data_IF_180489393561
#
_entry.id   IF_180489393561
#
_cell.length_a   1.000
_cell.length_b   1.000
_cell.length_c   1.000
_cell.angle_alpha   90.00
_cell.angle_beta   90.00
_cell.angle_gamma   90.00
#
_symmetry.space_group_name_H-M   'P 1'
#
loop_
_entity.id
_entity.type
_entity.pdbx_description
1 polymer ?
#
# COMPACT_ATOMS: atom_id res chain seq x y z
N UNK A 1 13.95 -23.35 11.33
CA UNK A 1 13.83 -22.79 12.75
C UNK A 1 13.60 -21.17 12.37
N UNK A 2 12.20 -20.79 13.41
CA UNK A 2 12.15 -19.15 13.42
C UNK A 2 13.30 -18.22 14.06
N UNK A 3 13.47 -17.42 13.10
CA UNK A 3 14.99 -16.22 13.91
C UNK A 3 13.68 -15.22 14.63
N UNK A 4 13.62 -15.55 15.76
CA UNK A 4 13.34 -14.57 16.67
C UNK A 4 13.54 -13.50 16.93
N UNK A 5 13.07 -11.80 16.98
CA UNK A 5 13.88 -10.86 17.68
C UNK A 5 14.44 -10.99 18.63
N UNK A 6 15.74 -11.00 18.38
CA UNK A 6 16.14 -11.26 19.75
C UNK A 6 15.71 -10.40 21.01
N UNK A 7 15.34 -9.66 20.65
CA UNK A 7 14.67 -8.64 21.91
C UNK A 7 13.53 -8.92 22.50
N UNK A 8 12.45 -9.75 21.87
CA UNK A 8 11.23 -9.95 22.35
C UNK A 8 10.40 -11.23 21.77
N UNK A 9 11.19 -11.69 21.47
CA UNK A 9 10.74 -13.29 20.47
C UNK A 9 9.51 -13.83 20.34
N UNK A 10 8.90 -12.35 19.63
CA UNK A 10 7.53 -12.08 18.84
C UNK A 10 7.95 -11.63 17.81
N UNK A 11 6.74 -12.64 16.69
CA UNK A 11 6.88 -12.80 15.04
C UNK A 11 6.37 -11.44 14.71
N UNK A 12 6.94 -10.70 13.43
CA UNK A 12 5.52 -9.60 13.16
C UNK A 12 6.73 -8.28 13.36
N UNK A 13 7.75 -8.19 12.86
CA UNK A 13 8.14 -6.99 13.03
C UNK A 13 9.86 -6.97 13.17
N UNK A 14 10.57 -5.25 12.34
CA UNK A 14 12.19 -5.51 12.56
C UNK A 14 12.27 -5.20 14.00
N UNK A 15 13.73 -5.91 14.40
CA UNK A 15 14.18 -5.43 15.63
C UNK A 15 14.31 -3.81 15.80
N UNK A 16 14.31 -2.76 15.66
CA UNK A 16 13.87 -1.42 15.58
C UNK A 16 12.74 -1.18 16.04
N UNK A 17 11.35 -2.14 15.61
CA UNK A 17 10.19 -2.10 15.57
C UNK A 17 9.90 -2.65 16.99
N UNK A 18 10.52 -3.00 17.54
CA UNK A 18 10.14 -4.27 18.35
C UNK A 18 9.25 -2.77 19.45
N UNK A 19 8.24 -3.31 20.70
CA UNK A 19 7.75 -2.33 21.13
C UNK A 19 8.16 -2.58 22.73
N UNK A 20 8.52 -4.26 22.83
CA UNK A 20 9.16 -4.47 24.25
C UNK A 20 10.28 -3.90 24.80
N UNK A 21 10.05 -3.20 25.85
CA UNK A 21 10.74 -2.52 26.51
C UNK A 21 11.53 -3.62 27.25
N UNK A 22 12.79 -3.94 27.14
CA UNK A 22 13.78 -4.99 28.14
C UNK A 22 13.84 -4.11 29.26
N UNK A 23 14.05 -4.27 30.76
CA UNK A 23 14.54 -3.89 31.48
C UNK A 23 15.47 -2.87 31.75
N UNK A 24 16.29 -3.26 30.67
CA UNK A 24 17.72 -2.56 30.68
C UNK A 24 17.53 -1.14 30.28
N UNK A 25 16.57 -0.73 29.21
CA UNK A 25 16.80 0.52 28.62
C UNK A 25 16.29 1.33 29.25
N UNK A 26 15.98 1.34 30.53
CA UNK A 26 15.61 2.35 31.65
C UNK A 26 16.51 3.11 32.07
N UNK A 27 18.21 2.44 32.03
CA UNK A 27 19.49 3.38 32.41
C UNK A 27 19.62 4.30 31.24
N UNK A 28 19.45 4.17 30.06
CA UNK A 28 20.18 5.20 28.88
C UNK A 28 18.62 5.79 28.49
N UNK A 29 18.31 6.77 28.60
CA UNK A 29 17.02 7.55 27.77
C UNK A 29 16.84 7.69 26.25
N UNK A 30 17.08 6.51 25.98
CA UNK A 30 17.02 6.97 24.03
C UNK A 30 15.51 5.79 23.46
N UNK A 31 13.93 5.91 24.07
CA UNK A 31 13.05 5.84 23.38
C UNK A 31 12.49 6.67 22.84
N UNK A 32 12.62 6.88 21.57
CA UNK A 32 12.06 7.61 20.90
C UNK A 32 10.83 6.87 20.62
N UNK A 33 9.55 7.74 21.26
CA UNK A 33 8.28 6.85 20.12
C UNK A 33 8.46 7.21 18.74
N UNK A 34 8.22 6.50 17.91
CA UNK A 34 8.40 6.20 16.46
C UNK A 34 7.10 7.40 16.03
N UNK A 35 6.73 8.48 16.01
CA UNK A 35 6.00 9.38 16.02
C UNK A 35 5.64 9.65 14.25
N UNK A 36 4.86 9.22 13.96
CA UNK A 36 3.99 9.47 12.55
C UNK A 36 4.34 10.87 12.25
N UNK A 37 5.09 10.68 11.16
CA UNK A 37 5.33 11.87 10.41
C UNK A 37 4.78 13.30 10.65
N UNK A 38 4.95 14.50 10.68
CA UNK A 38 3.61 15.45 10.00
C UNK A 38 3.40 15.80 8.85
N UNK A 39 4.32 15.24 8.18
CA UNK A 39 3.78 14.89 6.77
C UNK A 39 2.84 13.59 6.13
N UNK A 40 2.93 12.64 7.08
CA UNK A 40 2.24 11.67 6.59
C UNK A 40 0.62 11.84 7.38
N UNK A 41 0.89 12.48 8.42
CA UNK A 41 -0.41 13.21 9.10
C UNK A 41 -1.35 13.83 8.35
N UNK A 42 -0.95 14.52 7.58
CA UNK A 42 -1.52 15.71 6.41
C UNK A 42 -1.99 14.59 5.57
N UNK A 43 -1.37 13.85 4.89
CA UNK A 43 -2.08 12.98 4.20
C UNK A 43 -3.11 12.30 4.37
N UNK A 44 -3.14 11.48 5.71
CA UNK A 44 -4.39 10.85 6.37
C UNK A 44 -5.15 11.82 6.34
N UNK A 45 -4.98 13.30 6.65
CA UNK A 45 -5.97 14.20 6.92
C UNK A 45 -6.86 14.05 5.37
N UNK A 46 -6.12 14.47 4.38
CA UNK A 46 -6.38 14.73 3.11
C UNK A 46 -7.15 13.37 2.53
N UNK A 47 -7.13 11.99 2.68
CA UNK A 47 -7.35 10.79 2.38
C UNK A 47 -8.70 11.14 3.15
N UNK A 48 -8.72 11.13 4.59
CA UNK A 48 -9.94 11.07 5.30
C UNK A 48 -11.07 12.05 5.14
N UNK A 49 -10.60 13.66 4.29
CA UNK A 49 -11.49 14.25 3.91
C UNK A 49 -12.18 13.42 2.38
N UNK A 50 -11.65 12.98 1.51
CA UNK A 50 -11.91 12.57 0.31
C UNK A 50 -12.46 11.10 0.57
N UNK A 51 -12.29 10.46 1.47
CA UNK A 51 -13.40 9.70 1.73
C UNK A 51 -14.77 9.49 2.13
N UNK A 52 -15.33 10.96 2.67
CA UNK A 52 -16.34 11.35 3.18
C UNK A 52 -17.30 11.64 1.68
N UNK A 53 -16.50 11.96 0.66
CA UNK A 53 -17.02 11.91 -0.49
C UNK A 53 -17.26 11.18 -1.61
N UNK A 54 -17.04 9.73 -1.21
CA UNK A 54 -17.56 8.56 -1.53
C UNK A 54 -18.22 8.76 -3.49
N UNK A 55 -19.33 9.02 -2.90
CA UNK A 55 -20.53 8.55 -3.38
C UNK A 55 -20.73 9.45 -4.99
N UNK A 56 -19.93 10.60 -5.01
CA UNK A 56 -20.33 11.35 -6.15
C UNK A 56 -18.54 10.64 -6.82
N UNK A 57 -17.73 10.06 -6.80
CA UNK A 57 -16.73 10.25 -7.31
C UNK A 57 -16.34 9.32 -8.60
N UNK A 58 -16.02 9.97 -9.65
CA UNK A 58 -15.94 9.64 -10.85
C UNK A 58 -14.65 9.90 -11.21
N UNK A 59 -14.04 9.58 -12.62
CA UNK A 59 -13.20 9.53 -13.37
C UNK A 59 -12.94 10.94 -13.93
N UNK A 60 -12.04 11.34 -13.93
CA UNK A 60 -12.15 13.08 -14.69
C UNK A 60 -12.11 12.82 -16.17
N UNK A 61 -11.78 11.41 -16.97
CA UNK A 61 -11.64 11.74 -18.32
C UNK A 61 -12.77 10.79 -19.04
N UNK A 62 -13.55 9.81 -18.60
CA UNK A 62 -14.57 8.91 -18.69
C UNK A 62 -15.41 8.78 -17.97
N UNK A 63 -15.88 9.34 -17.07
CA UNK A 63 -16.40 9.70 -15.94
C UNK A 63 -16.85 8.17 -15.13
N UNK A 64 -15.92 7.22 -15.55
CA UNK A 64 -16.32 5.83 -14.64
C UNK A 64 -16.68 5.62 -12.98
N UNK A 65 -17.54 5.18 -12.50
CA UNK A 65 -17.73 5.25 -10.98
C UNK A 65 -16.57 4.01 -10.31
N UNK A 66 -16.09 3.54 -11.29
CA UNK A 66 -15.64 2.41 -10.79
C UNK A 66 -13.41 2.12 -10.86
N UNK A 67 -13.32 1.24 -9.85
CA UNK A 67 -11.67 1.56 -10.02
C UNK A 67 -11.22 2.70 -9.73
N UNK A 68 -11.39 3.41 -8.84
CA UNK A 68 -10.83 4.61 -8.93
C UNK A 68 -9.75 5.24 -7.65
N UNK A 69 -8.73 6.08 -8.20
CA UNK A 69 -7.54 6.46 -7.46
C UNK A 69 -8.15 8.03 -7.70
N UNK A 70 -7.90 8.73 -6.40
CA UNK A 70 -7.27 10.16 -6.31
C UNK A 70 -6.13 10.40 -6.32
N UNK A 71 -5.42 11.00 -7.32
CA UNK A 71 -4.26 11.52 -7.40
C UNK A 71 -3.97 13.14 -6.01
N UNK A 72 -3.29 12.84 -4.99
CA UNK A 72 -3.14 13.66 -4.04
C UNK A 72 -2.58 15.00 -4.28
N UNK A 73 -1.52 14.98 -5.39
CA UNK A 73 -1.02 15.86 -6.10
C UNK A 73 -1.52 17.09 -7.15
N UNK A 74 -2.59 16.67 -7.65
CA UNK A 74 -3.61 17.35 -8.35
C UNK A 74 -5.04 17.47 -8.10
N UNK A 75 -5.29 16.35 -7.49
CA UNK A 75 -7.18 16.20 -6.69
C UNK A 75 -7.60 15.46 -7.54
N UNK A 76 -6.94 15.17 -8.98
CA UNK A 76 -7.92 14.71 -9.71
C UNK A 76 -8.29 12.88 -9.73
N UNK A 77 -9.13 12.65 -10.40
CA UNK A 77 -9.68 11.28 -9.75
C UNK A 77 -9.81 10.47 -11.66
N UNK A 78 -8.83 9.53 -11.40
CA UNK A 78 -8.44 8.61 -12.46
C UNK A 78 -9.32 7.20 -12.76
N UNK A 79 -9.63 6.47 -13.11
CA UNK A 79 -10.02 4.94 -13.42
C UNK A 79 -8.60 4.14 -13.60
N UNK A 80 -8.59 3.18 -12.98
CA UNK A 80 -7.78 2.18 -13.56
C UNK A 80 -8.21 1.12 -14.55
N UNK A 81 -9.39 0.78 -14.35
CA UNK A 81 -10.05 -0.36 -15.50
C UNK A 81 -9.95 0.19 -16.58
N UNK A 82 -9.49 1.36 -17.38
CA UNK A 82 -9.78 2.57 -19.20
C UNK A 82 -8.06 2.36 -18.79
N UNK A 83 -7.28 2.48 -17.92
CA UNK A 83 -5.87 2.38 -17.82
C UNK A 83 -5.35 4.46 -17.30
N UNK A 84 -6.83 4.86 -17.46
CA UNK A 84 -6.27 6.74 -17.43
C UNK A 84 -5.49 6.51 -16.12
N UNK A 85 -5.30 6.15 -15.07
CA UNK A 85 -4.36 6.27 -13.82
C UNK A 85 -3.02 5.67 -14.34
N UNK A 86 -2.68 4.73 -14.96
CA UNK A 86 -1.25 4.45 -15.56
C UNK A 86 -0.75 5.45 -16.25
N UNK A 87 -1.65 6.01 -17.30
CA UNK A 87 -1.59 7.03 -17.99
C UNK A 87 -1.34 8.46 -17.02
N UNK A 88 -1.60 8.43 -16.50
CA UNK A 88 -1.48 9.59 -15.33
C UNK A 88 -0.02 9.77 -14.96
N UNK A 89 0.12 8.35 -14.51
CA UNK A 89 1.45 8.15 -13.53
C UNK A 89 2.53 8.48 -14.49
N UNK A 90 2.58 7.49 -15.76
CA UNK A 90 3.11 8.14 -16.87
C UNK A 90 3.43 9.48 -17.09
N UNK A 91 2.27 9.94 -17.37
CA UNK A 91 2.59 11.84 -17.80
C UNK A 91 3.09 12.62 -16.54
N UNK A 92 2.56 12.38 -15.46
CA UNK A 92 3.06 13.34 -14.54
C UNK A 92 4.06 12.65 -13.66
N UNK A 93 5.16 12.51 -13.74
CA UNK A 93 6.70 11.88 -12.92
C UNK A 93 6.26 12.56 -11.67
N UNK A 94 6.35 13.48 -11.13
CA UNK A 94 6.52 14.03 -10.04
C UNK A 94 4.99 14.27 -9.15
N UNK A 95 4.16 13.26 -9.78
CA UNK A 95 3.01 12.82 -8.73
C UNK A 95 2.99 11.74 -8.38
N UNK A 96 2.94 11.09 -6.85
CA UNK A 96 3.69 10.02 -6.48
C UNK A 96 2.18 9.38 -5.23
N UNK A 97 1.36 10.54 -4.81
CA UNK A 97 0.89 9.65 -3.93
C UNK A 97 -0.67 9.57 -4.35
N UNK A 98 -1.05 8.84 -4.44
CA UNK A 98 -2.44 8.08 -4.32
C UNK A 98 -3.45 7.02 -3.41
N UNK A 99 -4.85 7.87 -3.39
CA UNK A 99 -5.76 7.59 -2.46
C UNK A 99 -6.48 6.70 -3.16
N UNK A 100 -6.57 5.25 -3.01
CA UNK A 100 -7.41 4.50 -3.49
C UNK A 100 -8.54 4.01 -2.82
N UNK A 101 -10.09 4.34 -3.86
CA UNK A 101 -11.55 4.68 -3.30
C UNK A 101 -11.98 2.97 -3.10
N UNK A 102 -11.38 1.82 -3.76
CA UNK A 102 -11.16 0.47 -3.56
C UNK A 102 -11.13 0.16 -2.11
N UNK A 103 -9.96 0.75 -1.43
CA UNK A 103 -9.19 0.19 -0.12
C UNK A 103 -9.30 1.49 0.86
N UNK A 104 -9.95 2.06 0.67
CA UNK A 104 -10.88 3.83 1.04
C UNK A 104 -9.67 4.46 1.93
N UNK A 105 -8.31 4.18 1.40
CA UNK A 105 -7.06 4.89 2.34
C UNK A 105 -5.95 5.35 1.30
N UNK A 106 -5.47 6.05 1.60
CA UNK A 106 -3.92 6.24 0.88
C UNK A 106 -2.94 5.23 0.75
N UNK A 107 -2.57 5.00 -0.61
CA UNK A 107 -1.71 3.85 -0.96
C UNK A 107 -0.31 3.99 -0.54
N UNK A 108 -0.15 3.34 0.30
CA UNK A 108 1.45 3.42 1.09
C UNK A 108 1.69 2.01 1.59
N UNK A 109 3.55 2.11 1.72
CA UNK A 109 4.01 0.96 2.81
C UNK A 109 2.94 0.38 3.82
N UNK A 110 2.38 -1.02 3.90
CA UNK A 110 2.23 -1.38 5.04
C UNK A 110 2.46 -1.07 6.77
N UNK A 111 3.47 -0.62 6.83
CA UNK A 111 3.45 -0.07 8.33
C UNK A 111 3.00 1.56 8.13
N UNK A 112 2.60 1.61 9.62
CA UNK A 112 1.73 3.01 9.79
C UNK A 112 2.85 3.98 10.14
N UNK A 113 4.12 3.55 10.20
CA UNK A 113 4.96 4.76 10.68
C UNK A 113 6.32 5.24 9.37
N UNK A 114 5.79 4.27 8.68
CA UNK A 114 7.00 3.77 7.31
C UNK A 114 6.27 5.54 6.42
N UNK A 115 7.81 5.97 6.25
CA UNK A 115 6.77 7.25 5.50
C UNK A 115 7.29 7.35 3.60
N UNK A 116 7.50 6.08 2.98
CA UNK A 116 7.55 5.47 2.14
C UNK A 116 5.81 5.38 1.02
N UNK A 117 5.80 6.65 0.85
CA UNK A 117 3.85 6.65 0.09
C UNK A 117 4.19 6.84 -1.52
N UNK A 118 5.33 6.83 -1.77
CA UNK A 118 5.67 6.82 -3.44
C UNK A 118 5.04 5.45 -4.17
N UNK A 119 4.16 5.84 -5.21
CA UNK A 119 3.35 4.28 -5.72
C UNK A 119 4.72 3.93 -6.46
N UNK A 120 6.19 4.48 -6.83
CA UNK A 120 6.49 3.57 -7.66
C UNK A 120 7.70 2.49 -6.70
N UNK A 121 7.99 3.26 -5.68
CA UNK A 121 8.68 2.55 -4.23
C UNK A 121 8.05 1.23 -4.02
N UNK A 122 6.70 1.37 -4.12
CA UNK A 122 5.66 0.07 -3.37
C UNK A 122 5.50 -1.05 -3.71
N UNK A 123 6.06 -2.49 -3.75
CA UNK A 123 5.50 -3.51 -4.10
C UNK A 123 4.59 -3.99 -3.84
N UNK A 124 4.14 -5.05 -4.14
CA UNK A 124 3.04 -6.30 -3.34
C UNK A 124 3.15 -7.26 -3.46
N UNK A 125 2.86 -8.50 -2.44
CA UNK A 125 3.33 -9.90 -2.14
C UNK A 125 2.01 -10.45 -3.22
N UNK A 126 1.77 -11.12 -4.34
CA UNK A 126 0.93 -11.45 -4.67
C UNK A 126 0.60 -13.10 -4.00
N UNK A 127 1.20 -13.48 -3.65
CA UNK A 127 0.99 -14.58 -2.49
C UNK A 127 -0.25 -14.17 -1.49
N UNK A 128 0.19 -13.19 -0.19
CA UNK A 128 -0.72 -12.72 0.09
C UNK A 128 -2.31 -11.93 -0.23
N UNK A 129 -1.63 -11.59 -1.41
CA UNK A 129 -3.01 -10.74 -1.85
C UNK A 129 -4.12 -11.86 -2.62
N UNK A 130 -3.45 -12.98 -3.03
CA UNK A 130 -4.19 -14.31 -3.59
C UNK A 130 -5.07 -14.92 -2.55
N UNK A 131 -4.40 -14.95 -1.47
CA UNK A 131 -4.72 -15.37 -0.22
C UNK A 131 -5.93 -14.53 0.70
N UNK A 132 -5.59 -13.33 0.12
CA UNK A 132 -6.86 -12.42 0.82
C UNK A 132 -7.75 -12.53 -0.03
N UNK A 133 -8.26 -12.30 -1.38
CA UNK A 133 -8.83 -12.60 -2.38
C UNK A 133 -9.75 -13.92 -2.18
N UNK A 134 -8.92 -15.00 -2.00
CA UNK A 134 -10.26 -15.80 -1.86
C UNK A 134 -11.36 -16.33 -0.63
N UNK A 135 -10.77 -15.27 0.42
CA UNK A 135 -11.45 -15.58 1.62
C UNK A 135 -11.96 -13.97 2.21
N UNK A 136 -11.86 -12.98 1.33
CA UNK A 136 -12.14 -11.78 2.30
C UNK A 136 -12.72 -10.92 0.90
N UNK A 137 -12.35 -10.70 -0.40
CA UNK A 137 -13.11 -10.12 -1.97
C UNK A 137 -14.43 -10.79 -1.59
N UNK A 138 -14.89 -10.06 -1.51
CA UNK A 138 -16.91 -10.58 -2.87
C UNK A 138 -16.77 -10.12 -3.85
N UNK A 139 -16.95 -11.42 -4.79
CA UNK A 139 -17.13 -11.14 -6.25
C UNK A 139 -18.28 -10.68 -6.31
N UNK A 140 -19.45 -10.24 -6.30
CA UNK A 140 -20.33 -9.86 -6.78
C UNK A 140 -20.79 -8.35 -6.18
N UNK A 141 -20.28 -7.76 -5.10
CA UNK A 141 -20.44 -6.74 -4.88
C UNK A 141 -18.94 -5.69 -5.47
N UNK A 142 -17.81 -6.88 -5.66
CA UNK A 142 -16.25 -6.26 -6.21
C UNK A 142 -15.23 -5.60 -5.06
N UNK A 143 -15.96 -5.81 -3.86
CA UNK A 143 -15.31 -5.33 -2.92
C UNK A 143 -14.66 -6.20 -1.69
N UNK A 144 -13.93 -5.53 -0.61
CA UNK A 144 -13.53 -6.16 0.26
C UNK A 144 -14.04 -6.21 1.59
N UNK A 145 -13.93 -7.13 2.40
CA UNK A 145 -14.70 -7.18 3.73
C UNK A 145 -13.30 -6.61 4.22
N UNK A 146 -13.92 -6.06 5.37
CA UNK A 146 -12.82 -5.90 6.70
C UNK A 146 -11.85 -6.19 7.33
N UNK A 147 -11.64 -7.31 7.07
CA UNK A 147 -10.14 -8.14 7.65
C UNK A 147 -9.75 -7.99 6.08
N UNK A 148 -10.35 -8.55 5.38
CA UNK A 148 -9.30 -8.74 3.76
C UNK A 148 -8.41 -7.17 3.98
N UNK A 149 -8.90 -5.86 4.23
CA UNK A 149 -8.49 -4.74 3.98
C UNK A 149 -7.27 -4.77 4.32
N UNK A 150 -7.47 -4.82 6.05
CA UNK A 150 -5.70 -4.78 6.67
C UNK A 150 -5.08 -5.84 5.75
N UNK A 151 -5.29 -6.99 5.64
CA UNK A 151 -4.23 -8.41 5.28
C UNK A 151 -3.91 -7.78 3.58
N UNK A 152 -4.47 -7.03 2.89
CA UNK A 152 -4.19 -6.30 1.45
C UNK A 152 -3.00 -5.31 1.77
N UNK A 153 -3.45 -4.39 2.80
CA UNK A 153 -2.82 -3.18 2.95
C UNK A 153 -1.57 -3.38 3.43
N UNK A 154 -1.34 -4.88 4.59
CA UNK A 154 -0.41 -5.48 4.89
C UNK A 154 0.90 -6.02 3.74
N UNK A 155 -0.11 -6.10 2.57
CA UNK A 155 0.77 -6.53 1.38
C UNK A 155 1.29 -5.24 0.86
N UNK A 156 1.43 -4.61 1.17
CA UNK A 156 1.83 -3.44 0.12
C UNK A 156 2.80 -2.66 1.39
N UNK A 157 3.96 -3.21 0.51
CA UNK A 157 5.33 -2.74 1.29
C UNK A 157 6.40 -2.08 0.58
N UNK A 158 7.30 -0.77 1.02
CA UNK A 158 8.44 -0.73 0.28
C UNK A 158 9.56 -1.73 0.38
N UNK A 159 10.81 -1.44 -0.40
CA UNK A 159 11.76 -2.36 -0.54
C UNK A 159 12.29 -3.03 1.18
N UNK A 160 12.48 -1.99 1.92
CA UNK A 160 13.31 -2.44 3.46
C UNK A 160 12.14 -3.72 3.75
N UNK A 161 10.46 -3.44 3.95
CA UNK A 161 9.62 -3.86 4.59
C UNK A 161 9.28 -5.26 4.15
N UNK A 162 9.31 -5.03 2.39
CA UNK A 162 8.86 -6.13 1.31
C UNK A 162 10.34 -7.03 1.87
N UNK A 163 11.74 -6.44 1.72
CA UNK A 163 12.91 -7.78 2.21
C UNK A 163 12.39 -8.74 3.78
N UNK A 164 11.52 -7.78 4.23
CA UNK A 164 11.57 -8.66 5.64
C UNK A 164 10.26 -9.40 5.72
N UNK A 165 9.15 -8.93 4.62
CA UNK A 165 7.90 -9.77 4.56
C UNK A 165 8.53 -11.26 3.71
N UNK A 166 9.19 -11.21 2.84
CA UNK A 166 10.24 -11.86 1.86
C UNK A 166 10.49 -13.24 2.86
N UNK A 167 11.49 -13.21 4.12
CA UNK A 167 11.76 -13.65 4.85
C UNK A 167 10.58 -14.42 5.67
N UNK A 168 9.49 -14.28 5.69
CA UNK A 168 8.59 -14.32 6.68
C UNK A 168 7.12 -14.87 6.45
N UNK A 169 7.13 -15.13 4.37
CA UNK A 169 6.36 -15.14 3.62
C UNK A 169 6.97 -16.56 2.79
N UNK A 170 6.08 -17.36 2.94
CA UNK A 170 6.95 -18.84 2.87
C UNK A 170 6.86 -19.08 1.28
N UNK A 171 6.36 -18.35 0.12
CA UNK A 171 6.47 -17.84 -1.16
C UNK A 171 6.79 -16.35 -1.92
N UNK A 172 7.30 -15.68 -0.78
CA UNK A 172 7.65 -14.59 -1.56
C UNK A 172 8.79 -13.99 -2.72
N UNK A 173 9.55 -15.20 -2.40
CA UNK A 173 10.54 -15.23 -3.15
C UNK A 173 10.58 -15.61 -5.01
N UNK A 174 9.09 -15.84 -5.22
CA UNK A 174 9.10 -16.64 -6.83
C UNK A 174 8.51 -15.01 -7.37
N UNK A 175 8.94 -13.98 -6.93
CA UNK A 175 8.18 -12.83 -7.72
C UNK A 175 9.53 -11.81 -8.11
N UNK A 176 9.93 -12.00 -9.05
CA UNK A 176 10.28 -10.93 -10.55
C UNK A 176 10.18 -9.76 -10.52
N UNK A 177 8.69 -9.75 -10.33
CA UNK A 177 7.93 -8.78 -10.78
C UNK A 177 7.22 -8.26 -9.54
N UNK A 178 7.84 -7.74 -7.98
CA UNK A 178 6.22 -7.36 -7.28
C UNK A 178 6.11 -6.08 -7.20
N UNK A 179 6.67 -5.03 -8.00
CA UNK A 179 6.39 -3.71 -8.00
C UNK A 179 5.06 -3.10 -8.63
N UNK A 180 4.02 -2.26 -7.51
CA UNK A 180 2.82 -2.08 -8.07
C UNK A 180 2.76 -1.19 -9.69
N UNK A 181 4.01 -0.85 -10.18
CA UNK A 181 4.36 0.02 -11.47
C UNK A 181 5.45 -0.99 -11.99
N UNK A 182 5.31 -1.72 -12.64
CA UNK A 182 6.44 -2.07 -13.48
C UNK A 182 7.67 -1.22 -14.10
N UNK A 183 9.17 -1.18 -13.55
CA UNK A 183 9.94 -0.44 -13.79
C UNK A 183 10.46 -1.12 -14.80
N UNK A 184 10.16 -1.75 -15.58
CA UNK A 184 10.96 -2.67 -17.11
C UNK A 184 9.35 -2.48 -18.32
N UNK A 185 10.17 -1.06 -19.33
CA UNK A 185 8.85 -0.55 -20.03
C UNK A 185 8.91 -1.78 -21.00
N UNK A 186 8.75 -2.77 -21.53
CA UNK A 186 8.70 -3.31 -22.72
C UNK A 186 6.96 -3.27 -23.43
N UNK A 187 6.95 -2.53 -24.28
CA UNK A 187 6.50 -2.15 -24.97
C UNK A 187 4.94 -2.82 -25.45
N UNK A 188 4.34 -2.80 -25.40
CA UNK A 188 2.59 -2.62 -26.06
C UNK A 188 1.65 -1.80 -25.88
N UNK A 189 1.12 -0.87 -26.77
CA UNK A 189 0.59 0.06 -26.66
C UNK A 189 -0.94 0.05 -26.45
N UNK A 190 -1.31 -1.11 -25.31
CA UNK A 190 -2.62 -1.24 -24.20
C UNK A 190 -2.22 -0.61 -23.30
N UNK A 191 -3.84 0.18 -22.86
CA UNK A 191 -4.15 0.67 -21.40
C UNK A 191 -3.32 -0.19 -20.47
N UNK A 192 -2.66 0.01 -19.90
CA UNK A 192 -2.26 -1.24 -19.08
C UNK A 192 -3.02 -0.82 -17.94
N UNK A 193 -3.63 -1.51 -16.81
CA UNK A 193 -4.65 -1.74 -15.83
C UNK A 193 -3.64 -2.02 -14.80
N UNK A 194 -2.96 -1.61 -13.30
CA UNK A 194 -2.17 -1.41 -12.54
C UNK A 194 -2.72 -2.85 -11.40
N UNK A 195 -3.55 -2.58 -10.77
CA UNK A 195 -4.31 -3.52 -10.29
C UNK A 195 -6.23 -3.46 -9.49
N UNK A 196 -6.79 -4.34 -10.64
CA UNK A 196 -7.92 -4.33 -9.86
C UNK A 196 -8.72 -4.61 -8.76
N UNK A 197 -7.81 -4.93 -7.69
CA UNK A 197 -7.41 -4.97 -6.41
C UNK A 197 -7.55 -3.86 -5.56
N UNK A 198 -6.22 -3.54 -5.92
CA UNK A 198 -5.88 -2.08 -5.19
C UNK A 198 -6.71 -0.94 -5.76
N UNK A 199 -7.07 -0.63 -6.74
CA UNK A 199 -8.13 0.73 -7.09
C UNK A 199 -9.18 0.35 -7.63
#
# INVERSE_FOLDING_TARGET
MCHYSWKCQRPGHLAEDCVATTKEQVALGQSKPTSISRDLLGLYRRCHQIGKNLSSASCNACHSSISLASCLDCGKIFCDSAGHLNEHIKTNPSHEQYYSHKLKRLVKCCKSTCKVTNIKDLLVCHYCFDKAFDKFYDMYTATWKVAGLSIVCGSICCEDHFAWHRMNCLNADVEDAAFIISRRNTQRNNRIKLSDFIF
#
